data_IF_035479684285
#
_entry.id   IF_035479684285
#
_cell.length_a   1.000
_cell.length_b   1.000
_cell.length_c   1.000
_cell.angle_alpha   90.00
_cell.angle_beta   90.00
_cell.angle_gamma   90.00
#
_symmetry.space_group_name_H-M   'P 1'
#
loop_
_entity.id
_entity.type
_entity.pdbx_description
1 polymer ?
#
# COMPACT_ATOMS: atom_id res chain seq x y z
N UNK A 1 -7.27 20.82 -5.05
CA UNK A 1 -7.10 18.90 -5.09
C UNK A 1 -6.08 18.58 -4.45
N UNK A 2 -6.75 17.28 -4.08
CA UNK A 2 -6.65 16.37 -3.09
C UNK A 2 -6.11 15.29 -3.41
N UNK A 3 -4.54 15.31 -2.86
CA UNK A 3 -3.69 14.22 -2.54
C UNK A 3 -3.50 13.80 -1.26
N UNK A 4 -3.91 12.19 -1.95
CA UNK A 4 -3.92 11.38 -0.13
C UNK A 4 -2.44 11.34 -0.02
N UNK A 5 -1.93 11.37 1.55
CA UNK A 5 -0.75 11.34 2.54
C UNK A 5 -0.99 9.79 2.41
N UNK A 6 0.42 9.32 2.76
CA UNK A 6 0.62 8.04 3.10
C UNK A 6 1.44 7.70 4.17
N UNK A 7 1.18 6.76 4.66
CA UNK A 7 1.05 6.70 6.58
C UNK A 7 1.57 5.23 6.69
N UNK A 8 2.72 4.60 6.72
CA UNK A 8 3.56 3.29 7.00
C UNK A 8 3.13 2.87 8.51
N UNK A 9 2.59 2.14 9.22
CA UNK A 9 2.14 1.78 10.43
C UNK A 9 3.40 0.36 10.80
N UNK A 10 3.53 0.01 12.23
CA UNK A 10 4.83 -0.35 12.26
C UNK A 10 4.96 -2.26 11.96
N UNK A 11 3.83 -2.43 11.60
CA UNK A 11 3.50 -3.78 11.32
C UNK A 11 4.45 -4.09 9.71
N UNK A 12 3.43 -2.46 8.76
CA UNK A 12 3.85 -2.53 7.74
C UNK A 12 5.52 -2.35 7.35
N UNK A 13 5.89 -1.60 8.05
CA UNK A 13 7.26 -1.28 8.51
C UNK A 13 8.36 -2.42 8.51
N UNK A 14 8.02 -3.60 8.81
CA UNK A 14 8.84 -4.58 9.76
C UNK A 14 8.32 -5.48 8.28
N UNK A 15 6.96 -5.78 7.83
CA UNK A 15 6.79 -6.49 6.22
C UNK A 15 7.93 -5.90 5.69
N UNK A 16 7.97 -4.61 5.01
CA UNK A 16 9.37 -4.12 4.02
C UNK A 16 10.46 -4.61 4.95
N UNK A 17 10.61 -4.36 5.61
CA UNK A 17 12.19 -4.93 5.73
C UNK A 17 12.47 -6.38 5.77
N UNK A 18 11.45 -7.08 6.29
CA UNK A 18 11.92 -8.42 5.88
C UNK A 18 11.74 -8.98 4.10
N UNK A 19 10.60 -8.27 3.95
CA UNK A 19 11.02 -8.26 2.47
C UNK A 19 12.29 -7.93 2.16
N UNK A 20 13.07 -6.71 1.89
CA UNK A 20 14.41 -6.58 1.81
C UNK A 20 15.32 -7.45 1.92
N UNK A 21 15.06 -7.84 3.25
CA UNK A 21 16.25 -8.33 3.52
C UNK A 21 16.62 -10.36 3.05
N UNK A 22 14.98 -10.43 2.76
CA UNK A 22 14.92 -11.70 1.73
C UNK A 22 15.44 -11.82 0.26
N UNK A 23 16.17 -10.71 -0.30
CA UNK A 23 16.30 -10.33 -1.42
C UNK A 23 15.95 -9.90 -1.97
N UNK A 24 14.64 -9.14 -2.07
CA UNK A 24 13.73 -8.13 -2.87
C UNK A 24 13.51 -7.08 -2.39
N UNK A 25 14.82 -6.03 -2.39
CA UNK A 25 14.88 -4.73 -1.99
C UNK A 25 14.19 -4.24 -3.25
N UNK A 26 14.10 -4.78 -4.22
CA UNK A 26 13.62 -3.98 -5.53
C UNK A 26 12.22 -3.65 -5.24
N UNK A 27 11.81 -4.53 -4.61
CA UNK A 27 9.82 -4.68 -4.22
C UNK A 27 9.76 -3.49 -3.48
N UNK A 28 10.31 -2.77 -2.33
CA UNK A 28 10.66 -1.81 -1.48
C UNK A 28 11.14 -0.66 -2.00
N UNK A 29 11.60 -0.80 -2.61
CA UNK A 29 11.79 0.49 -3.64
C UNK A 29 11.18 0.98 -4.95
N UNK A 30 10.54 0.03 -5.62
CA UNK A 30 9.13 0.57 -6.16
C UNK A 30 7.90 0.54 -5.88
N UNK A 31 7.76 0.38 -4.26
CA UNK A 31 6.95 0.81 -3.75
C UNK A 31 6.72 2.26 -3.41
N UNK A 32 8.21 2.50 -3.17
CA UNK A 32 8.23 4.19 -3.09
C UNK A 32 8.26 5.00 -3.93
N UNK A 33 8.73 4.28 -5.11
CA UNK A 33 8.98 4.94 -6.02
C UNK A 33 7.55 5.41 -7.43
N UNK A 34 7.02 4.07 -6.99
CA UNK A 34 5.64 4.08 -8.16
C UNK A 34 4.33 4.27 -7.65
N UNK A 35 4.62 3.13 -6.65
CA UNK A 35 3.06 2.78 -5.70
C UNK A 35 2.75 3.92 -4.75
N UNK A 36 3.51 4.64 -4.27
CA UNK A 36 3.02 5.74 -3.50
C UNK A 36 2.94 6.64 -4.27
N UNK A 37 3.06 7.43 -5.58
CA UNK A 37 2.92 8.31 -5.73
C UNK A 37 1.46 8.14 -6.90
N UNK A 38 1.15 7.24 -7.14
CA UNK A 38 0.07 6.61 -7.89
C UNK A 38 -1.15 6.63 -6.39
N UNK A 39 -0.84 6.06 -5.70
CA UNK A 39 -1.64 6.32 -4.65
C UNK A 39 -2.12 7.54 -4.07
N UNK A 40 -0.99 8.97 -3.79
CA UNK A 40 -1.11 10.21 -3.25
C UNK A 40 -2.31 10.56 -4.29
N UNK A 41 -2.40 9.95 -5.67
CA UNK A 41 -3.14 10.67 -6.60
C UNK A 41 -4.22 10.24 -6.63
N UNK A 42 -4.74 8.64 -6.88
CA UNK A 42 -5.63 8.18 -6.54
C UNK A 42 -5.57 6.56 -6.29
N UNK A 43 -5.96 6.88 -4.74
CA UNK A 43 -5.83 5.58 -4.02
C UNK A 43 -6.65 4.70 -4.18
N UNK A 44 -7.81 5.01 -5.08
CA UNK A 44 -9.15 4.24 -4.49
C UNK A 44 -9.14 3.30 -6.49
N UNK A 45 -8.13 4.10 -7.38
CA UNK A 45 -8.55 3.58 -8.87
C UNK A 45 -7.01 3.03 -9.69
N UNK A 46 -6.89 1.98 -10.28
CA UNK A 46 -5.89 1.79 -10.74
C UNK A 46 -6.05 0.42 -11.26
N UNK A 47 -4.66 0.07 -12.39
CA UNK A 47 -5.09 -1.26 -12.61
C UNK A 47 -4.50 -2.43 -11.33
N UNK A 48 -3.67 -2.10 -10.53
CA UNK A 48 -3.07 -3.34 -9.72
C UNK A 48 -3.70 -3.11 -8.25
N UNK A 49 -5.26 -2.06 -8.38
CA UNK A 49 -5.51 -2.13 -7.04
C UNK A 49 -6.70 -2.36 -7.14
N UNK A 50 -7.45 -3.07 -6.49
CA UNK A 50 -8.93 -4.13 -5.61
C UNK A 50 -8.82 -3.35 -4.33
N UNK A 51 -10.52 -3.00 -3.96
CA UNK A 51 -11.02 -2.97 -3.07
C UNK A 51 -11.36 -4.48 -2.30
N UNK A 52 -10.92 -5.10 -1.47
CA UNK A 52 -11.56 -6.24 -0.74
C UNK A 52 -12.56 -6.29 -0.34
N UNK A 53 -13.26 -7.60 -0.74
CA UNK A 53 -14.65 -7.61 0.03
C UNK A 53 -14.68 -8.11 1.54
N UNK A 54 -15.47 -8.10 2.11
CA UNK A 54 -16.05 -8.68 3.38
C UNK A 54 -14.99 -8.35 4.57
N UNK A 55 -14.23 -6.72 3.91
CA UNK A 55 -13.24 -6.22 5.44
C UNK A 55 -13.83 -5.40 5.77
N UNK A 56 -13.69 -5.34 7.02
CA UNK A 56 -14.26 -3.95 7.83
C UNK A 56 -13.00 -3.48 8.86
N UNK A 57 -12.43 -2.20 8.71
CA UNK A 57 -12.66 -1.32 8.05
C UNK A 57 -12.53 -1.71 6.50
N UNK A 58 -12.83 -0.86 5.54
CA UNK A 58 -12.97 -1.12 4.02
C UNK A 58 -11.37 -0.94 3.96
N UNK A 59 -10.78 -2.41 2.97
CA UNK A 59 -9.48 -2.59 2.86
C UNK A 59 -8.95 -2.89 1.42
N UNK A 60 -7.89 -1.87 1.19
CA UNK A 60 -7.71 -1.88 -0.47
C UNK A 60 -6.50 -3.01 -0.85
N UNK A 61 -5.83 -3.31 -1.84
CA UNK A 61 -4.58 -4.10 -2.58
C UNK A 61 -4.32 -3.14 -3.24
N UNK A 62 -2.96 -3.25 -3.28
CA UNK A 62 -2.05 -2.89 -4.48
C UNK A 62 -0.97 -4.09 -4.90
N UNK A 63 -1.16 -4.69 -5.97
CA UNK A 63 0.06 -6.00 -6.60
C UNK A 63 0.86 -5.43 -7.27
N UNK A 64 1.70 -6.02 -7.22
CA UNK A 64 3.04 -5.62 -7.69
C UNK A 64 3.78 -7.33 -7.88
N UNK A 65 3.27 -8.09 -9.19
CA UNK A 65 3.73 -9.10 -9.13
C UNK A 65 3.28 -10.22 -8.21
N UNK A 66 3.99 -10.71 -7.29
CA UNK A 66 3.21 -11.97 -6.52
C UNK A 66 2.71 -11.30 -5.11
N UNK A 67 3.16 -9.89 -5.04
CA UNK A 67 3.15 -9.44 -4.08
C UNK A 67 2.08 -8.25 -3.67
N UNK A 68 1.78 -8.56 -2.51
CA UNK A 68 0.17 -7.68 -2.45
C UNK A 68 0.45 -6.82 -0.84
N UNK A 69 -0.05 -5.38 -0.83
CA UNK A 69 0.62 -4.36 -0.12
C UNK A 69 -1.11 -4.14 0.11
N UNK A 70 -1.72 -4.07 1.28
CA UNK A 70 -2.64 -4.01 1.87
C UNK A 70 -2.74 -2.40 2.53
N UNK A 71 -3.95 -1.75 2.61
CA UNK A 71 -4.16 -0.63 2.85
C UNK A 71 -5.35 0.37 3.22
N UNK A 72 -5.97 0.78 4.15
CA UNK A 72 -7.24 1.44 4.73
C UNK A 72 -6.88 2.89 4.49
N UNK A 73 -8.30 3.09 3.71
CA UNK A 73 -7.93 4.75 3.69
C UNK A 73 -8.63 5.55 4.75
N UNK A 74 -8.31 6.62 5.14
CA UNK A 74 -9.11 7.65 5.99
C UNK A 74 -9.63 8.77 4.95
N UNK A 75 -10.96 8.78 4.50
CA UNK A 75 -11.15 9.24 3.89
C UNK A 75 -11.49 10.97 4.34
N UNK A 76 -11.62 10.99 5.42
CA UNK A 76 -11.70 12.97 5.99
C UNK A 76 -10.42 13.23 5.85
N UNK A 77 -9.40 12.44 6.28
CA UNK A 77 -8.20 13.00 6.66
C UNK A 77 -7.08 12.98 5.43
N UNK A 78 -7.55 12.16 4.47
CA UNK A 78 -6.93 11.60 3.34
C UNK A 78 -5.85 10.98 3.79
N UNK A 79 -5.78 9.97 3.91
CA UNK A 79 -4.37 8.96 4.20
C UNK A 79 -4.50 7.90 4.22
N UNK A 80 -3.41 7.21 3.33
CA UNK A 80 -3.75 5.95 3.04
C UNK A 80 -2.56 5.33 3.96
N UNK A 81 -3.59 4.65 5.05
CA UNK A 81 -2.29 3.66 5.94
C UNK A 81 -1.97 2.28 5.30
N UNK A 82 -1.05 2.11 5.15
CA UNK A 82 -0.55 0.79 4.62
C UNK A 82 -0.21 0.12 5.86
N UNK A 83 -0.72 -0.98 6.15
CA UNK A 83 -1.52 -2.27 7.18
C UNK A 83 -0.14 -3.40 7.15
N UNK A 84 0.01 -3.88 5.94
CA UNK A 84 0.58 -4.70 5.99
C UNK A 84 0.65 -5.36 4.28
N UNK A 85 1.66 -6.25 4.18
CA UNK A 85 2.35 -6.94 3.20
C UNK A 85 2.80 -8.11 3.14
N UNK A 86 1.85 -8.64 1.63
CA UNK A 86 2.28 -10.18 1.95
C UNK A 86 2.66 -11.03 0.22
N UNK A 87 3.15 -12.10 0.29
CA UNK A 87 3.53 -13.26 -1.04
C UNK A 87 2.20 -13.90 -1.56
#
# INVERSE_FOLDING_TARGET
MNKCRIFETKQFQKDLEQIARSGHSKVAQKLRDFVYPQLRKHPHFGPNIKKLKDFTPDTWRYRIGAWRFFYEIDEEDKVAFMVAASH
#
